data_IF_691007072686
#
_entry.id   IF_691007072686
#
_cell.length_a   1.000
_cell.length_b   1.000
_cell.length_c   1.000
_cell.angle_alpha   90.00
_cell.angle_beta   90.00
_cell.angle_gamma   90.00
#
_symmetry.space_group_name_H-M   'P 1'
#
loop_
_entity.id
_entity.type
_entity.pdbx_description
1 polymer ?
#
# COMPACT_ATOMS: atom_id res chain seq x y z
N UNK A 1 -47.93 -33.95 -5.00
CA UNK A 1 -48.45 -35.37 -4.78
C UNK A 1 -48.64 -36.02 -5.91
N UNK A 2 -48.17 -37.23 -6.53
CA UNK A 2 -48.65 -37.82 -7.47
C UNK A 2 -47.81 -37.51 -8.81
N UNK A 3 -46.79 -38.65 -8.74
CA UNK A 3 -46.38 -39.31 -9.58
C UNK A 3 -47.22 -40.08 -9.89
N UNK A 4 -46.61 -41.16 -11.29
CA UNK A 4 -45.85 -41.19 -12.26
C UNK A 4 -46.95 -42.47 -13.34
N UNK A 5 -45.69 -42.30 -14.83
CA UNK A 5 -45.99 -43.79 -15.40
C UNK A 5 -46.94 -44.01 -16.49
N UNK A 6 -45.93 -44.04 -17.59
CA UNK A 6 -45.94 -45.30 -19.12
C UNK A 6 -47.42 -45.73 -19.64
N UNK A 7 -47.08 -45.03 -20.53
CA UNK A 7 -48.14 -46.66 -21.86
C UNK A 7 -47.14 -46.49 -22.91
N UNK A 8 -46.93 -47.89 -22.99
CA UNK A 8 -46.40 -49.02 -23.85
C UNK A 8 -46.77 -48.81 -25.63
N UNK A 9 -45.86 -48.94 -26.67
CA UNK A 9 -46.35 -49.45 -28.12
C UNK A 9 -47.55 -49.51 -28.76
N UNK A 10 -48.19 -49.83 -29.39
CA UNK A 10 -48.86 -50.57 -30.76
C UNK A 10 -49.18 -49.94 -31.97
N UNK A 11 -48.86 -50.77 -32.90
CA UNK A 11 -48.94 -50.29 -34.03
C UNK A 11 -50.60 -49.92 -35.06
N UNK A 12 -50.83 -49.56 -35.99
CA UNK A 12 -51.11 -50.34 -37.35
C UNK A 12 -50.75 -49.04 -38.62
N UNK A 13 -50.63 -50.30 -39.40
CA UNK A 13 -49.99 -49.86 -40.99
C UNK A 13 -50.95 -49.72 -41.97
N UNK A 14 -50.96 -48.48 -42.81
CA UNK A 14 -51.64 -48.85 -44.01
C UNK A 14 -50.80 -47.91 -45.00
N UNK A 15 -50.29 -48.65 -46.07
CA UNK A 15 -49.74 -48.33 -47.55
C UNK A 15 -50.83 -47.31 -48.49
N UNK A 16 -50.15 -46.88 -49.56
CA UNK A 16 -50.28 -46.38 -50.83
C UNK A 16 -49.72 -45.07 -50.77
N UNK A 17 -48.56 -44.85 -51.42
CA UNK A 17 -48.80 -45.42 -52.86
C UNK A 17 -48.03 -43.74 -53.57
N UNK A 18 -47.10 -43.61 -54.32
CA UNK A 18 -46.69 -43.02 -55.61
C UNK A 18 -45.35 -42.40 -55.53
N UNK A 19 -44.64 -43.08 -57.03
CA UNK A 19 -43.47 -42.56 -56.70
C UNK A 19 -42.86 -41.13 -57.28
N UNK A 20 -42.29 -40.44 -56.60
CA UNK A 20 -41.94 -39.22 -57.37
C UNK A 20 -40.28 -38.91 -56.98
N UNK A 21 -39.31 -38.96 -57.73
CA UNK A 21 -38.18 -38.31 -57.84
C UNK A 21 -37.19 -37.87 -56.46
N UNK A 22 -36.18 -38.98 -56.20
CA UNK A 22 -35.32 -39.02 -55.45
C UNK A 22 -34.42 -37.64 -55.35
N UNK A 23 -34.70 -36.51 -54.37
CA UNK A 23 -33.47 -35.67 -54.09
C UNK A 23 -32.89 -36.96 -53.29
N UNK A 24 -30.92 -37.23 -53.03
CA UNK A 24 -30.68 -37.69 -52.22
C UNK A 24 -30.42 -36.92 -51.14
N UNK A 25 -31.55 -36.96 -49.49
CA UNK A 25 -31.16 -36.44 -48.61
C UNK A 25 -29.98 -36.62 -47.92
N UNK A 26 -28.85 -36.18 -48.11
CA UNK A 26 -27.78 -36.44 -47.16
C UNK A 26 -27.92 -35.69 -45.98
N UNK A 27 -28.75 -36.69 -45.80
CA UNK A 27 -28.89 -36.36 -43.69
C UNK A 27 -27.02 -36.57 -43.69
N UNK A 28 -26.70 -34.74 -43.15
CA UNK A 28 -25.12 -34.42 -42.84
C UNK A 28 -25.42 -35.31 -41.37
N UNK A 29 -24.21 -36.10 -41.72
CA UNK A 29 -23.64 -36.82 -40.40
C UNK A 29 -23.07 -35.59 -39.32
N UNK A 30 -23.66 -35.55 -38.40
CA UNK A 30 -23.19 -34.30 -37.49
C UNK A 30 -21.58 -35.15 -36.99
N UNK A 31 -20.41 -35.36 -37.28
CA UNK A 31 -19.44 -35.67 -36.74
C UNK A 31 -19.33 -35.02 -35.46
N UNK A 32 -19.73 -35.32 -34.27
CA UNK A 32 -19.31 -35.28 -32.94
C UNK A 32 -18.16 -35.73 -32.68
N UNK A 33 -17.07 -34.47 -32.77
CA UNK A 33 -15.59 -34.60 -32.81
C UNK A 33 -15.38 -34.43 -30.78
N UNK A 34 -15.28 -35.23 -30.49
CA UNK A 34 -14.73 -35.99 -28.94
C UNK A 34 -13.84 -34.53 -28.73
N UNK A 35 -13.97 -33.14 -28.01
CA UNK A 35 -12.73 -32.17 -27.84
C UNK A 35 -12.14 -32.90 -27.01
N UNK A 36 -10.83 -33.16 -27.24
CA UNK A 36 -9.60 -33.96 -26.22
C UNK A 36 -9.41 -32.75 -25.35
N UNK A 37 -10.21 -33.29 -24.15
CA UNK A 37 -9.77 -32.20 -23.37
C UNK A 37 -8.40 -32.65 -22.26
N UNK A 38 -7.48 -32.37 -22.84
CA UNK A 38 -6.01 -32.51 -22.35
C UNK A 38 -6.14 -32.16 -20.73
N UNK A 39 -5.89 -32.84 -19.91
CA UNK A 39 -6.00 -32.46 -18.21
C UNK A 39 -4.52 -31.82 -18.39
N UNK A 40 -4.74 -30.42 -17.83
CA UNK A 40 -3.68 -30.00 -17.82
C UNK A 40 -2.88 -30.37 -16.36
N UNK A 41 -1.68 -31.22 -16.49
CA UNK A 41 -0.88 -31.07 -15.57
C UNK A 41 -0.50 -30.28 -15.21
N UNK A 42 -0.60 -29.44 -14.05
CA UNK A 42 0.02 -28.49 -13.13
C UNK A 42 1.35 -29.49 -12.23
N UNK A 43 2.60 -28.90 -12.56
CA UNK A 43 3.75 -29.74 -11.95
C UNK A 43 3.62 -29.44 -10.14
N UNK A 44 4.13 -30.37 -9.14
CA UNK A 44 3.99 -29.62 -8.23
C UNK A 44 5.27 -28.94 -7.84
N UNK A 45 4.77 -27.81 -7.35
CA UNK A 45 5.22 -26.61 -6.64
C UNK A 45 6.21 -26.96 -5.69
N UNK A 46 7.82 -27.71 -5.88
CA UNK A 46 8.76 -27.48 -5.10
C UNK A 46 8.86 -26.05 -4.16
N UNK A 47 8.96 -26.49 -2.54
CA UNK A 47 8.90 -25.51 -1.64
C UNK A 47 10.98 -25.48 -1.41
N UNK A 48 11.31 -24.34 -1.63
CA UNK A 48 13.27 -24.27 -1.26
C UNK A 48 13.49 -24.87 -0.03
N UNK A 49 14.47 -25.60 0.09
CA UNK A 49 14.60 -26.41 1.84
C UNK A 49 15.57 -25.30 2.39
N UNK A 50 15.76 -24.02 1.83
CA UNK A 50 16.33 -22.98 3.17
C UNK A 50 15.33 -21.81 3.01
N UNK A 51 15.40 -21.11 4.29
CA UNK A 51 14.19 -20.17 4.79
C UNK A 51 15.15 -18.80 4.98
N UNK A 52 16.55 -18.59 5.38
CA UNK A 52 17.28 -17.69 5.11
C UNK A 52 18.03 -17.47 4.24
N UNK A 53 18.68 -16.53 3.38
CA UNK A 53 19.50 -16.18 2.50
C UNK A 53 21.04 -16.61 2.92
N UNK A 54 21.52 -16.94 4.25
CA UNK A 54 22.69 -17.51 4.82
C UNK A 54 22.86 -19.19 4.04
N UNK A 55 21.49 -20.00 4.70
CA UNK A 55 21.30 -21.06 4.27
C UNK A 55 21.06 -21.23 2.88
N UNK A 56 20.76 -20.54 2.07
CA UNK A 56 20.80 -20.61 0.78
C UNK A 56 21.67 -20.36 0.06
N UNK A 57 22.83 -19.23 0.40
CA UNK A 57 24.24 -19.73 0.02
C UNK A 57 25.25 -20.90 0.57
N UNK A 58 24.48 -21.68 1.76
CA UNK A 58 25.43 -22.44 2.05
C UNK A 58 24.82 -23.91 1.16
N UNK A 59 23.54 -24.10 1.47
CA UNK A 59 22.66 -24.54 0.42
C UNK A 59 23.68 -24.69 -1.24
N UNK A 60 23.71 -23.73 -1.94
CA UNK A 60 24.29 -23.55 -3.11
C UNK A 60 25.59 -24.01 -3.30
N UNK A 61 25.99 -23.19 -1.89
CA UNK A 61 27.77 -24.38 -2.02
C UNK A 61 27.73 -25.75 -1.96
N UNK A 62 26.99 -26.10 -1.02
CA UNK A 62 26.73 -27.80 -1.26
C UNK A 62 26.34 -27.98 -2.20
N UNK A 63 25.58 -27.69 -2.58
CA UNK A 63 25.81 -28.02 -4.37
C UNK A 63 26.23 -28.04 -5.32
N UNK A 64 27.33 -27.25 -5.11
CA UNK A 64 28.06 -26.87 -5.92
C UNK A 64 27.93 -26.15 -6.74
N UNK A 65 27.04 -25.04 -6.45
CA UNK A 65 26.84 -23.56 -7.32
C UNK A 65 27.50 -22.37 -6.42
N UNK A 66 28.69 -21.97 -7.50
CA UNK A 66 28.84 -20.65 -7.28
C UNK A 66 28.16 -19.66 -7.72
N UNK A 67 27.73 -18.90 -7.22
CA UNK A 67 27.36 -17.51 -7.02
C UNK A 67 28.05 -16.52 -7.73
N UNK A 68 28.27 -16.02 -9.19
CA UNK A 68 28.86 -14.82 -9.40
C UNK A 68 28.74 -13.59 -8.90
N UNK A 69 29.83 -12.80 -8.24
CA UNK A 69 29.36 -11.33 -8.45
C UNK A 69 29.00 -10.77 -9.22
N UNK A 70 27.76 -9.75 -8.56
CA UNK A 70 26.77 -9.48 -10.23
C UNK A 70 27.77 -7.95 -10.67
N UNK A 71 28.44 -8.19 -11.67
CA UNK A 71 28.93 -7.07 -12.30
C UNK A 71 28.00 -6.28 -13.47
N UNK A 72 27.41 -5.75 -12.60
CA UNK A 72 25.94 -4.58 -13.36
C UNK A 72 27.19 -3.61 -14.23
N UNK A 73 27.32 -3.58 -15.20
CA UNK A 73 27.69 -3.25 -16.35
C UNK A 73 26.71 -1.47 -15.94
N UNK A 74 24.70 -1.84 -15.94
CA UNK A 74 24.35 -0.49 -15.79
C UNK A 74 23.71 -0.51 -14.38
N UNK A 75 24.43 0.71 -13.66
CA UNK A 75 23.46 0.75 -12.41
C UNK A 75 22.36 0.68 -12.62
N UNK A 76 21.35 0.24 -11.00
CA UNK A 76 19.67 0.70 -10.94
C UNK A 76 19.72 2.42 -10.55
N UNK A 77 18.95 3.10 -11.81
CA UNK A 77 18.79 3.98 -10.92
C UNK A 77 17.37 4.26 -10.72
N UNK A 78 17.15 4.99 -9.37
CA UNK A 78 16.02 5.04 -8.24
C UNK A 78 15.64 6.31 -8.65
N UNK A 79 14.39 7.20 -8.42
CA UNK A 79 13.82 8.47 -8.43
C UNK A 79 13.32 8.68 -6.92
N UNK A 80 13.26 7.62 -6.32
CA UNK A 80 13.50 7.89 -4.63
C UNK A 80 14.00 7.56 -3.83
N UNK A 81 14.42 8.08 -2.25
CA UNK A 81 15.27 7.27 -1.34
C UNK A 81 14.70 6.29 -1.02
N UNK A 82 15.32 5.06 -0.40
CA UNK A 82 14.62 4.03 0.41
C UNK A 82 13.65 4.64 1.78
N UNK A 83 13.76 5.66 2.10
CA UNK A 83 13.48 6.47 3.65
C UNK A 83 13.41 7.51 3.91
N UNK A 84 13.05 8.23 5.00
CA UNK A 84 13.24 9.32 5.30
C UNK A 84 14.40 9.66 6.08
N UNK A 85 15.08 10.48 5.71
CA UNK A 85 16.52 11.20 6.21
C UNK A 85 16.30 12.12 7.84
N UNK A 86 15.88 12.59 8.03
CA UNK A 86 15.85 12.67 9.68
C UNK A 86 14.36 13.32 10.02
N UNK A 87 13.81 12.37 10.08
CA UNK A 87 12.25 11.90 10.84
C UNK A 87 12.03 13.30 11.85
N UNK A 88 10.80 13.82 11.80
CA UNK A 88 10.46 15.05 12.58
C UNK A 88 9.75 14.29 13.90
N UNK A 89 10.20 14.52 15.24
CA UNK A 89 9.45 14.14 15.80
C UNK A 89 8.48 15.49 16.38
N UNK A 90 7.38 15.07 16.76
CA UNK A 90 6.38 15.69 16.95
C UNK A 90 6.26 16.42 18.54
N UNK A 91 6.06 17.32 19.08
CA UNK A 91 6.19 17.62 20.43
C UNK A 91 4.93 17.28 20.61
N UNK A 92 5.34 16.47 21.94
CA UNK A 92 4.06 16.10 22.62
C UNK A 92 3.14 17.27 23.59
N UNK A 93 1.85 17.28 22.82
CA UNK A 93 1.04 18.79 23.18
C UNK A 93 0.97 19.44 21.79
N UNK A 94 0.95 18.99 20.74
CA UNK A 94 1.18 19.68 19.64
C UNK A 94 -0.81 19.41 18.89
N UNK A 95 -1.43 18.63 19.54
CA UNK A 95 -2.88 19.02 19.92
C UNK A 95 -3.51 19.36 21.18
N UNK A 96 -2.84 19.93 22.24
CA UNK A 96 -2.64 20.35 23.28
C UNK A 96 -1.81 21.60 23.87
N UNK A 97 -1.91 23.10 23.50
CA UNK A 97 -0.90 23.89 23.09
C UNK A 97 0.02 24.34 24.90
N UNK A 98 1.04 23.60 25.13
CA UNK A 98 1.92 23.95 25.76
C UNK A 98 1.51 23.08 27.26
N UNK A 99 2.80 22.56 28.01
CA UNK A 99 3.33 23.07 29.38
C UNK A 99 4.35 22.85 29.55
N UNK A 100 5.26 24.26 29.78
CA UNK A 100 6.78 23.87 30.48
C UNK A 100 7.49 23.18 31.36
N UNK A 101 7.94 21.84 30.49
CA UNK A 101 8.95 21.07 31.24
C UNK A 101 10.17 21.38 31.34
N UNK A 102 11.17 20.68 31.68
CA UNK A 102 12.92 21.10 31.79
C UNK A 102 12.90 20.27 30.02
N UNK A 103 12.73 19.65 29.81
CA UNK A 103 12.55 18.81 28.61
C UNK A 103 12.05 19.31 27.32
N UNK A 104 11.63 20.71 27.92
CA UNK A 104 11.74 21.76 27.00
C UNK A 104 12.54 22.05 26.16
N UNK A 105 13.48 22.69 27.02
CA UNK A 105 14.76 23.31 27.04
C UNK A 105 15.74 22.93 25.62
N UNK A 106 16.12 21.39 26.33
CA UNK A 106 16.92 20.68 25.32
C UNK A 106 16.05 20.51 23.92
N UNK A 107 14.85 20.17 23.58
CA UNK A 107 14.38 20.35 22.85
C UNK A 107 14.32 21.81 22.11
N UNK A 108 14.12 22.26 22.45
CA UNK A 108 13.85 24.10 22.00
C UNK A 108 15.51 23.97 21.40
N UNK A 109 16.60 23.33 21.33
CA UNK A 109 17.81 23.42 20.92
C UNK A 109 18.15 23.04 20.08
N UNK A 110 17.54 21.76 19.74
CA UNK A 110 17.23 20.92 19.03
C UNK A 110 16.09 21.21 17.88
N UNK A 111 15.15 21.93 18.39
CA UNK A 111 14.86 22.54 17.42
C UNK A 111 14.99 23.67 16.46
N UNK A 112 16.05 24.69 17.19
CA UNK A 112 16.69 25.91 16.48
C UNK A 112 18.05 25.21 15.44
N UNK A 113 18.91 24.06 16.03
CA UNK A 113 19.38 23.70 15.09
C UNK A 113 19.11 23.05 13.88
N UNK A 114 17.81 21.81 13.90
CA UNK A 114 17.09 21.26 13.02
C UNK A 114 16.56 22.66 12.15
N UNK A 115 16.52 24.34 12.56
CA UNK A 115 15.72 24.94 11.57
C UNK A 115 16.99 25.54 11.07
N UNK A 116 18.33 26.22 11.39
CA UNK A 116 19.44 26.28 10.76
C UNK A 116 19.73 25.11 9.53
N UNK A 117 19.35 23.45 9.69
CA UNK A 117 19.47 22.98 8.91
C UNK A 117 18.66 23.06 7.95
N UNK A 118 17.16 22.94 7.72
CA UNK A 118 15.86 23.51 7.35
C UNK A 118 16.32 24.37 6.06
N UNK A 119 16.63 25.67 6.85
CA UNK A 119 17.33 26.96 5.83
C UNK A 119 18.08 26.73 5.36
N UNK A 120 19.38 25.99 5.75
CA UNK A 120 20.62 25.36 4.57
C UNK A 120 19.87 24.80 3.19
N UNK A 121 19.20 23.39 3.64
CA UNK A 121 18.08 22.33 2.57
C UNK A 121 17.61 23.42 1.84
N UNK A 122 16.73 24.49 2.56
CA UNK A 122 15.99 25.37 1.24
C UNK A 122 16.83 25.83 0.50
N UNK A 123 18.20 26.69 0.56
CA UNK A 123 18.91 27.24 -0.36
C UNK A 123 19.25 26.06 -1.14
N UNK A 124 19.72 24.74 -0.82
CA UNK A 124 20.15 23.78 -1.80
C UNK A 124 19.27 23.65 -3.18
N UNK A 125 17.23 23.78 -2.39
CA UNK A 125 16.27 23.34 -3.44
C UNK A 125 16.30 24.44 -4.34
N UNK A 126 16.69 25.84 -3.96
CA UNK A 126 16.36 26.82 -4.50
C UNK A 126 17.74 27.18 -5.50
N UNK A 127 18.65 27.04 -5.15
CA UNK A 127 19.73 26.73 -5.98
C UNK A 127 19.82 25.34 -7.06
N UNK A 128 19.03 24.61 -7.12
CA UNK A 128 18.58 23.40 -8.11
C UNK A 128 17.11 23.78 -8.75
N UNK A 129 16.21 24.32 -8.30
CA UNK A 129 14.72 24.59 -8.93
C UNK A 129 14.50 25.63 -8.33
N UNK A 130 14.83 27.18 -9.18
CA UNK A 130 14.38 28.31 -8.49
C UNK A 130 13.19 29.10 -8.26
N UNK A 131 12.46 27.67 -9.20
CA UNK A 131 10.64 28.39 -9.15
C UNK A 131 10.37 28.08 -7.42
N UNK A 132 11.07 26.87 -6.49
CA UNK A 132 10.68 26.67 -5.27
C UNK A 132 10.55 27.62 -4.64
N UNK A 133 8.91 27.97 -3.59
CA UNK A 133 8.78 28.84 -3.10
C UNK A 133 8.13 28.04 -1.81
N UNK A 134 8.44 28.16 -0.83
CA UNK A 134 8.05 27.45 0.57
C UNK A 134 6.49 27.86 0.73
N UNK A 135 6.61 29.23 1.03
CA UNK A 135 4.99 30.19 1.06
C UNK A 135 3.98 29.01 -0.16
N UNK A 136 4.15 29.00 -0.99
CA UNK A 136 2.92 28.41 -1.46
C UNK A 136 2.86 26.79 -1.55
N UNK A 137 3.89 26.25 -1.13
CA UNK A 137 4.38 24.46 -1.37
C UNK A 137 3.33 23.78 -0.08
N UNK A 138 3.02 24.28 0.81
CA UNK A 138 1.68 23.73 1.69
C UNK A 138 0.35 23.56 0.66
N UNK A 139 -0.16 24.40 -0.13
CA UNK A 139 -1.32 24.09 -1.23
C UNK A 139 -1.12 23.45 -1.99
N UNK A 140 -0.13 23.24 -2.35
CA UNK A 140 0.45 21.94 -3.71
C UNK A 140 0.54 20.98 -2.82
N UNK A 141 1.03 21.04 -1.53
CA UNK A 141 1.15 19.40 -0.76
C UNK A 141 -0.34 19.26 -0.47
N UNK A 142 -1.20 19.72 -0.04
CA UNK A 142 -2.49 19.54 0.22
C UNK A 142 -3.43 19.12 -1.30
N UNK A 143 -2.89 19.46 -2.32
CA UNK A 143 -3.50 19.36 -3.86
C UNK A 143 -3.15 18.01 -3.85
N UNK A 144 -1.54 17.64 -4.00
CA UNK A 144 -1.05 15.99 -4.33
C UNK A 144 -1.86 15.12 -3.56
N UNK A 145 -2.12 15.69 -1.91
CA UNK A 145 -2.67 14.77 -1.21
C UNK A 145 -4.00 13.91 -1.01
N UNK A 146 -4.98 14.92 -1.41
CA UNK A 146 -6.38 14.91 -1.64
C UNK A 146 -6.13 14.15 -3.29
N UNK A 147 -5.68 14.59 -4.22
CA UNK A 147 -5.55 14.10 -5.40
C UNK A 147 -4.86 12.34 -5.73
N UNK A 148 -3.97 11.88 -4.78
CA UNK A 148 -3.51 10.85 -4.19
C UNK A 148 -4.81 9.68 -3.84
N UNK A 149 -5.25 10.75 -2.47
CA UNK A 149 -6.34 9.86 -2.34
C UNK A 149 -7.66 9.56 -3.21
N UNK A 150 -8.04 10.37 -3.76
CA UNK A 150 -8.65 10.27 -5.10
C UNK A 150 -8.86 9.16 -6.33
N UNK A 151 -7.39 8.91 -6.41
CA UNK A 151 -6.90 7.94 -7.43
C UNK A 151 -7.00 6.77 -6.65
N UNK A 152 -6.64 6.52 -5.66
CA UNK A 152 -7.10 5.62 -4.49
C UNK A 152 -8.58 5.05 -4.81
N UNK A 153 -9.56 5.85 -4.62
CA UNK A 153 -10.69 5.42 -4.63
C UNK A 153 -11.16 4.70 -5.76
N UNK A 154 -10.77 5.41 -6.83
CA UNK A 154 -10.82 5.09 -8.84
C UNK A 154 -9.89 3.87 -8.83
N UNK A 155 -8.91 3.68 -7.96
CA UNK A 155 -7.84 2.36 -8.46
C UNK A 155 -6.89 3.20 -9.70
N UNK A 156 -7.41 4.47 -9.92
CA UNK A 156 -5.86 5.09 -10.83
C UNK A 156 -4.41 4.78 -10.80
N UNK A 157 -3.49 3.41 -10.93
CA UNK A 157 -2.34 3.22 -10.27
C UNK A 157 -1.45 4.31 -11.59
N UNK A 158 -1.89 4.75 -12.14
CA UNK A 158 -1.00 5.03 -13.62
C UNK A 158 -0.83 7.02 -12.65
N UNK A 159 -1.58 7.30 -12.60
CA UNK A 159 -1.69 8.65 -11.72
C UNK A 159 -1.21 8.47 -10.97
N UNK A 160 -1.60 7.51 -9.80
CA UNK A 160 -1.07 7.35 -8.43
C UNK A 160 0.58 7.95 -8.70
N UNK A 161 1.43 7.01 -9.80
CA UNK A 161 2.90 6.79 -9.81
C UNK A 161 3.42 8.17 -10.09
N UNK A 162 2.79 9.26 -10.38
CA UNK A 162 3.06 10.09 -10.34
C UNK A 162 3.00 11.27 -9.89
N UNK A 163 2.03 11.00 -8.28
CA UNK A 163 1.66 11.86 -7.36
C UNK A 163 2.62 11.04 -6.48
N UNK A 164 3.19 9.95 -5.99
CA UNK A 164 3.63 9.11 -4.96
C UNK A 164 4.71 8.76 -5.30
N UNK A 165 5.61 8.48 -4.20
CA UNK A 165 6.81 7.76 -4.76
C UNK A 165 7.07 6.21 -4.76
N UNK A 166 7.91 5.29 -5.42
CA UNK A 166 7.93 4.25 -5.33
C UNK A 166 8.10 3.71 -4.03
N UNK A 167 8.59 3.91 -3.12
CA UNK A 167 8.19 3.34 -1.45
C UNK A 167 7.13 4.07 -0.93
N UNK A 168 6.26 5.26 -1.29
CA UNK A 168 5.08 5.16 -0.77
C UNK A 168 3.95 4.07 -1.53
N UNK A 169 4.25 3.90 -2.49
CA UNK A 169 2.76 3.57 -3.16
C UNK A 169 2.64 1.72 -2.89
N UNK A 170 3.86 0.89 -2.53
CA UNK A 170 3.42 -0.46 -1.98
C UNK A 170 2.71 -0.35 -0.84
N UNK A 171 2.58 0.84 0.57
CA UNK A 171 2.55 0.64 1.63
C UNK A 171 0.83 1.42 1.31
N UNK A 172 0.57 2.54 0.17
CA UNK A 172 -1.34 2.78 0.16
C UNK A 172 -1.60 1.48 -0.50
N UNK A 173 -0.94 0.61 -1.77
CA UNK A 173 -2.56 -0.34 -2.25
C UNK A 173 -2.04 -1.70 -1.53
N UNK A 174 -0.99 -1.99 -1.33
CA UNK A 174 -0.73 -3.68 -1.11
C UNK A 174 -2.12 -4.13 -0.14
N UNK A 175 -2.45 -3.24 0.93
CA UNK A 175 -3.48 -3.88 1.87
C UNK A 175 -4.91 -3.58 1.10
N UNK A 176 -5.26 -2.87 0.47
CA UNK A 176 -6.66 -2.41 -0.35
C UNK A 176 -6.64 -2.49 -1.72
N UNK A 177 -6.05 -3.73 -2.14
CA UNK A 177 -5.83 -4.60 -3.32
C UNK A 177 -7.24 -5.10 -3.98
N UNK A 178 -7.73 -5.66 -2.75
CA UNK A 178 -9.02 -6.43 -2.83
C UNK A 178 -10.05 -5.74 -1.66
N UNK A 179 -10.41 -4.65 -1.69
CA UNK A 179 -11.08 -3.66 -0.98
C UNK A 179 -11.31 -2.51 -2.14
N UNK A 180 -12.63 -2.21 -1.56
CA UNK A 180 -13.30 -0.75 -2.08
C UNK A 180 -12.51 0.48 -0.94
N UNK A 181 -12.14 1.23 -1.25
CA UNK A 181 -12.09 2.53 -0.27
C UNK A 181 -12.66 3.52 -0.99
N UNK A 182 -13.18 4.36 0.17
CA UNK A 182 -14.09 5.33 -0.14
C UNK A 182 -13.56 6.60 0.73
N UNK A 183 -12.95 7.36 0.07
CA UNK A 183 -12.25 8.38 1.29
C UNK A 183 -12.82 10.28 0.38
N UNK A 184 -12.96 10.71 1.32
CA UNK A 184 -13.43 12.08 1.01
C UNK A 184 -12.36 13.46 1.85
N UNK A 185 -12.41 14.19 1.12
CA UNK A 185 -11.85 15.91 1.96
C UNK A 185 -13.27 16.39 2.10
N UNK A 186 -13.42 17.05 3.82
CA UNK A 186 -14.50 17.65 4.26
C UNK A 186 -13.80 19.07 3.47
N UNK A 187 -13.06 19.15 4.60
CA UNK A 187 -12.16 20.52 5.44
C UNK A 187 -11.31 20.27 5.75
N UNK A 188 -10.55 21.77 5.74
CA UNK A 188 -9.66 21.70 6.30
C UNK A 188 -9.49 22.82 7.47
N UNK A 189 -9.21 21.66 8.56
CA UNK A 189 -9.50 22.81 9.78
C UNK A 189 -8.60 24.01 10.49
N UNK A 190 -7.25 23.62 10.15
CA UNK A 190 -5.96 24.38 10.28
C UNK A 190 -5.32 24.35 8.82
N UNK A 191 -4.73 25.31 8.35
CA UNK A 191 -3.72 25.45 6.82
C UNK A 191 -2.57 24.51 7.05
N UNK A 192 -1.90 23.96 5.99
CA UNK A 192 -0.64 22.88 6.15
C UNK A 192 -0.04 24.11 6.60
N UNK A 193 0.98 23.58 6.89
CA UNK A 193 2.10 24.08 7.59
C UNK A 193 3.62 23.34 7.30
N UNK A 194 4.64 23.72 6.58
CA UNK A 194 5.86 23.03 6.08
C UNK A 194 6.64 23.32 7.79
N UNK A 195 7.37 22.47 8.55
CA UNK A 195 7.59 21.69 9.20
C UNK A 195 9.13 21.87 9.39
N UNK A 196 9.29 21.14 8.72
CA UNK A 196 11.07 20.76 8.00
C UNK A 196 11.34 20.24 6.69
N UNK A 197 12.67 21.01 6.73
CA UNK A 197 12.81 20.44 4.92
C UNK A 197 14.45 19.89 5.40
N UNK A 198 14.83 19.06 4.42
CA UNK A 198 15.86 18.27 4.27
C UNK A 198 16.80 17.98 3.15
N UNK A 199 17.41 18.17 2.83
CA UNK A 199 18.18 18.03 1.85
C UNK A 199 19.25 16.51 1.52
N UNK A 200 19.56 15.20 1.53
CA UNK A 200 20.76 15.03 0.99
C UNK A 200 21.28 14.44 0.05
N UNK A 201 22.65 14.72 0.00
CA UNK A 201 23.17 14.43 -1.12
C UNK A 201 24.05 13.03 -0.85
N UNK A 202 23.55 12.01 -2.29
CA UNK A 202 23.74 10.63 -2.10
C UNK A 202 25.51 11.08 -2.81
N UNK A 203 26.55 10.58 -2.16
CA UNK A 203 28.00 10.84 -2.83
C UNK A 203 27.90 10.04 -3.90
N UNK A 204 27.51 9.06 -3.43
CA UNK A 204 27.82 7.82 -4.65
C UNK A 204 27.30 7.57 -5.91
N UNK A 205 26.18 8.89 -6.13
CA UNK A 205 25.38 8.80 -7.72
C UNK A 205 25.33 10.35 -8.05
N UNK A 206 26.06 11.03 -7.42
CA UNK A 206 25.76 12.28 -7.55
C UNK A 206 24.26 13.17 -7.57
N UNK A 207 23.32 12.45 -7.15
CA UNK A 207 21.82 12.21 -6.82
C UNK A 207 21.76 13.12 -5.67
N UNK A 208 21.07 14.60 -5.81
CA UNK A 208 20.73 15.67 -4.67
C UNK A 208 18.83 14.75 -4.67
N UNK A 209 18.31 14.58 -3.55
CA UNK A 209 17.16 14.79 -2.99
C UNK A 209 16.60 15.64 -1.50
N UNK A 210 15.16 15.84 -2.25
CA UNK A 210 14.58 17.47 -1.18
C UNK A 210 13.51 16.49 -0.88
N UNK A 211 13.43 16.46 0.83
CA UNK A 211 12.59 15.82 1.57
C UNK A 211 11.75 16.89 2.16
N UNK A 212 10.55 17.43 2.12
CA UNK A 212 9.49 18.39 3.10
C UNK A 212 8.67 17.63 3.72
N UNK A 213 8.60 17.74 4.71
CA UNK A 213 7.51 17.57 6.18
C UNK A 213 6.78 18.55 5.98
N UNK A 214 4.88 18.39 6.21
CA UNK A 214 4.19 19.07 5.97
C UNK A 214 2.68 18.56 6.81
N UNK A 215 2.67 19.54 8.26
CA UNK A 215 2.14 19.23 9.09
C UNK A 215 0.33 19.71 8.78
N UNK A 216 -0.71 18.38 8.30
CA UNK A 216 -1.64 18.53 8.07
C UNK A 216 -3.10 18.28 9.36
N UNK A 217 -3.62 19.01 9.27
CA UNK A 217 -4.52 18.84 10.19
C UNK A 217 -5.97 18.97 9.69
N UNK A 218 -6.87 18.39 8.85
CA UNK A 218 -8.07 17.78 8.22
C UNK A 218 -8.99 17.38 8.95
N UNK A 219 -10.53 17.22 8.22
CA UNK A 219 -11.27 16.49 8.50
C UNK A 219 -11.56 15.65 7.16
N UNK A 220 -11.78 14.24 7.64
CA UNK A 220 -11.56 13.52 6.34
C UNK A 220 -13.14 12.46 6.72
N UNK A 221 -13.32 12.13 5.79
CA UNK A 221 -14.25 10.74 5.73
C UNK A 221 -13.76 10.04 5.57
N UNK A 222 -13.80 8.45 6.02
CA UNK A 222 -12.71 7.35 5.35
C UNK A 222 -14.01 5.60 5.10
N UNK A 223 -14.16 5.24 4.30
CA UNK A 223 -15.12 4.43 4.72
C UNK A 223 -14.06 2.62 3.83
N UNK A 224 -13.98 1.68 4.50
CA UNK A 224 -13.33 0.24 3.51
C UNK A 224 -14.40 -0.23 3.33
N UNK A 225 -14.63 -0.86 2.53
CA UNK A 225 -15.32 -2.24 2.17
C UNK A 225 -14.34 -3.43 1.74
N UNK A 226 -15.43 -4.51 2.28
CA UNK A 226 -14.71 -5.82 1.63
C UNK A 226 -14.86 -5.78 0.75
N UNK A 227 -14.10 -7.07 -0.13
CA UNK A 227 -14.60 -7.64 -1.33
C UNK A 227 -15.76 -8.10 -1.73
N UNK A 228 -16.60 -8.13 -1.24
CA UNK A 228 -17.64 -8.35 -0.67
C UNK A 228 -18.70 -7.16 -0.87
N UNK A 229 -18.18 -6.40 -0.76
CA UNK A 229 -18.73 -4.84 -0.06
C UNK A 229 -19.21 -4.68 0.99
N UNK A 230 -18.97 -5.24 1.94
CA UNK A 230 -19.12 -5.03 3.48
C UNK A 230 -18.43 -4.27 3.85
N UNK A 231 -19.06 -3.51 4.73
CA UNK A 231 -18.26 -2.35 5.45
C UNK A 231 -17.27 -3.08 6.77
N UNK A 232 -16.01 -2.42 6.49
CA UNK A 232 -14.81 -3.44 7.62
C UNK A 232 -14.21 -1.98 8.44
N UNK A 233 -14.50 -0.78 8.41
CA UNK A 233 -13.73 0.37 8.97
C UNK A 233 -14.25 1.52 8.49
N UNK A 234 -14.39 1.94 9.34
CA UNK A 234 -15.01 3.59 9.23
C UNK A 234 -16.54 3.83 8.77
N UNK A 235 -16.60 4.63 8.52
CA UNK A 235 -18.10 5.57 8.26
C UNK A 235 -18.18 6.48 7.33
N UNK A 236 -18.80 6.15 6.29
CA UNK A 236 -18.88 7.57 5.16
C UNK A 236 -19.50 9.09 5.42
N UNK A 237 -20.88 8.81 6.29
CA UNK A 237 -21.12 10.11 6.44
C UNK A 237 -20.37 10.96 7.62
N UNK A 238 -19.85 10.39 8.36
CA UNK A 238 -19.03 10.45 9.78
C UNK A 238 -17.62 11.13 9.45
N UNK A 239 -17.14 12.67 9.37
CA UNK A 239 -16.03 13.15 9.78
C UNK A 239 -15.17 13.18 10.76
N UNK A 240 -14.27 12.72 10.28
CA UNK A 240 -13.27 12.88 11.58
C UNK A 240 -12.03 13.70 12.01
N UNK A 241 -11.49 13.88 12.45
CA UNK A 241 -10.70 15.09 12.63
C UNK A 241 -9.30 14.54 12.34
N UNK A 242 -8.22 14.63 11.97
CA UNK A 242 -6.95 13.43 11.05
C UNK A 242 -6.03 14.45 11.71
N UNK A 243 -4.72 14.52 12.04
CA UNK A 243 -3.69 14.72 12.21
C UNK A 243 -2.40 14.30 12.07
N UNK A 244 -1.30 15.03 10.63
CA UNK A 244 -0.82 13.84 10.22
C UNK A 244 0.66 14.82 9.50
N UNK A 245 1.59 13.85 9.41
CA UNK A 245 2.87 14.95 8.98
C UNK A 245 2.90 13.84 7.90
N UNK A 246 2.70 14.34 6.62
CA UNK A 246 3.42 13.91 5.20
C UNK A 246 4.71 14.65 4.74
N UNK A 247 5.14 13.45 4.76
CA UNK A 247 6.73 13.76 3.57
C UNK A 247 6.27 13.96 2.27
N UNK A 248 6.57 14.36 1.85
CA UNK A 248 7.20 14.98 0.12
C UNK A 248 8.59 14.65 -0.29
N UNK A 249 8.54 14.30 -1.38
CA UNK A 249 10.50 13.99 -1.57
C UNK A 249 10.47 14.80 -3.67
N UNK A 250 11.17 14.64 -3.85
CA UNK A 250 11.65 14.93 -5.41
C UNK A 250 13.50 15.06 -4.91
N UNK A 251 13.69 14.35 -6.65
CA UNK A 251 14.80 14.47 -6.92
C UNK A 251 15.29 15.75 -7.57
N UNK A 252 16.20 16.03 -7.23
CA UNK A 252 16.80 17.72 -7.56
C UNK A 252 17.64 17.69 -8.79
N UNK A 253 18.25 16.40 -8.69
CA UNK A 253 19.30 16.44 -9.92
C UNK A 253 17.82 16.04 -11.44
N UNK A 254 17.14 15.67 -11.58
CA UNK A 254 16.50 15.04 -12.55
C UNK A 254 15.34 16.59 -13.28
N UNK A 255 15.77 16.79 -13.96
CA UNK A 255 15.12 18.47 -14.43
C UNK A 255 13.57 18.16 -14.31
N UNK A 256 13.05 16.65 -14.76
CA UNK A 256 11.96 16.14 -14.72
C UNK A 256 11.27 15.88 -13.38
N UNK A 257 12.01 16.18 -12.22
CA UNK A 257 11.70 15.90 -11.03
C UNK A 257 10.47 16.66 -10.28
N UNK A 258 9.54 15.71 -9.78
CA UNK A 258 8.19 16.61 -9.07
C UNK A 258 8.24 15.89 -8.29
N UNK A 259 7.21 16.86 -7.33
CA UNK A 259 7.08 16.81 -5.57
C UNK A 259 6.21 15.70 -5.71
N UNK A 260 6.47 14.63 -4.74
CA UNK A 260 6.10 12.89 -4.67
C UNK A 260 5.58 12.93 -3.26
N UNK A 261 4.35 12.43 -3.11
CA UNK A 261 4.71 11.95 -1.20
C UNK A 261 5.44 10.60 -1.43
N UNK A 262 6.27 10.68 -0.06
CA UNK A 262 6.90 9.79 0.09
C UNK A 262 6.83 8.73 1.56
N UNK A 263 6.15 9.25 2.70
CA UNK A 263 6.19 8.56 3.71
C UNK A 263 4.98 9.33 4.61
N UNK A 264 5.48 8.40 5.82
CA UNK A 264 3.95 9.49 6.92
C UNK A 264 4.26 9.24 7.87
N UNK A 265 4.91 10.34 9.13
CA UNK A 265 4.74 10.42 10.13
C UNK A 265 3.99 10.14 11.44
N UNK A 266 4.06 8.86 12.16
CA UNK A 266 3.15 8.93 12.60
C UNK A 266 3.94 9.22 14.45
N UNK A 267 3.18 10.06 15.19
CA UNK A 267 3.87 10.28 16.19
C UNK A 267 3.46 8.87 17.28
N UNK A 268 4.12 8.85 18.46
CA UNK A 268 3.96 7.54 19.23
C UNK A 268 2.81 7.81 20.33
N UNK A 269 2.94 9.60 20.58
CA UNK A 269 1.06 10.17 21.52
C UNK A 269 0.30 9.86 20.66
N UNK A 270 0.08 9.88 19.42
CA UNK A 270 -0.95 10.19 18.44
C UNK A 270 -1.99 9.18 19.07
N UNK A 271 -3.54 9.45 19.18
CA UNK A 271 -4.44 8.84 19.38
C UNK A 271 -4.86 7.63 18.63
N UNK A 272 -5.00 6.16 19.36
CA UNK A 272 -5.14 5.39 18.46
C UNK A 272 -5.98 5.27 17.87
N UNK A 273 -5.89 4.72 16.34
CA UNK A 273 -6.73 4.43 15.49
C UNK A 273 -8.70 3.82 16.17
N UNK A 274 -9.19 4.00 15.32
CA UNK A 274 -10.57 3.58 15.54
C UNK A 274 -10.36 2.06 15.41
N UNK A 275 -11.33 1.56 16.38
CA UNK A 275 -11.37 0.08 16.35
C UNK A 275 -12.19 -0.55 15.17
N UNK A 276 -11.43 -1.74 14.33
CA UNK A 276 -12.23 -2.23 13.53
C UNK A 276 -13.74 -3.16 14.05
N UNK A 277 -14.82 -2.92 13.13
CA UNK A 277 -16.10 -3.54 13.40
C UNK A 277 -15.89 -5.14 13.94
N UNK A 278 -15.12 -5.68 13.73
CA UNK A 278 -14.78 -7.32 14.16
C UNK A 278 -13.83 -7.69 15.14
N UNK A 279 -14.58 -8.98 15.85
CA UNK A 279 -13.71 -9.35 16.53
C UNK A 279 -12.82 -9.99 16.02
N UNK A 280 -11.14 -10.11 16.92
CA UNK A 280 -10.00 -10.50 16.36
C UNK A 280 -9.69 -11.65 17.46
N UNK A 281 -9.40 -12.91 17.12
CA UNK A 281 -8.37 -13.81 17.92
C UNK A 281 -7.08 -13.82 17.71
N UNK A 282 -6.54 -13.90 18.95
CA UNK A 282 -4.43 -13.91 18.80
C UNK A 282 -4.59 -15.52 19.18
N UNK A 283 -3.77 -16.16 18.41
CA UNK A 283 -3.76 -17.48 18.41
C UNK A 283 -2.81 -17.41 19.96
N UNK A 284 -2.84 -18.58 20.76
CA UNK A 284 -1.77 -18.87 21.76
C UNK A 284 -0.38 -19.31 21.12
N UNK A 285 0.92 -19.84 21.96
CA UNK A 285 2.25 -20.02 21.12
C UNK A 285 1.41 -21.54 20.99
N UNK A 286 2.12 -21.95 19.61
CA UNK A 286 2.61 -23.39 19.06
C UNK A 286 3.35 -24.00 19.77
N UNK A 287 3.21 -25.06 21.10
CA UNK A 287 4.17 -25.90 22.02
C UNK A 287 3.94 -26.88 20.64
N UNK A 288 5.16 -27.54 20.83
CA UNK A 288 5.54 -28.70 20.35
C UNK A 288 5.61 -29.57 21.27
N UNK A 289 5.16 -31.26 21.23
CA UNK A 289 5.03 -32.62 22.01
C UNK A 289 6.28 -32.22 22.83
N UNK A 290 5.83 -32.16 23.95
CA UNK A 290 6.97 -32.03 25.36
C UNK A 290 6.71 -31.03 25.79
N UNK A 291 6.67 -29.86 25.04
CA UNK A 291 6.87 -28.28 25.66
C UNK A 291 5.97 -27.81 26.38
N UNK A 292 5.99 -27.46 27.83
CA UNK A 292 5.27 -27.07 28.46
C UNK A 292 4.68 -25.57 28.51
N UNK A 293 3.82 -24.92 28.85
CA UNK A 293 3.61 -23.78 28.58
C UNK A 293 3.91 -22.71 29.49
N UNK A 294 4.55 -21.65 28.95
CA UNK A 294 4.79 -20.85 30.42
C UNK A 294 4.57 -19.91 30.12
N UNK A 295 3.69 -19.44 31.68
CA UNK A 295 2.80 -17.99 31.86
C UNK A 295 3.89 -16.99 32.15
N UNK A 296 3.96 -16.23 30.43
CA UNK A 296 4.30 -14.77 31.36
C UNK A 296 4.00 -13.93 31.81
N UNK A 297 4.12 -14.07 33.10
CA UNK A 297 3.76 -12.74 33.99
C UNK A 297 4.37 -11.15 33.68
N UNK A 298 3.59 -10.61 32.14
CA UNK A 298 3.78 -9.71 31.84
C UNK A 298 2.49 -8.77 32.95
N UNK A 299 3.72 -7.94 33.83
CA UNK A 299 3.54 -6.47 34.37
C UNK A 299 2.49 -5.73 33.28
N UNK A 300 1.50 -5.66 33.51
CA UNK A 300 0.41 -4.77 32.72
C UNK A 300 1.24 -3.16 33.42
N UNK A 301 2.21 -2.66 32.01
CA UNK A 301 2.29 -1.20 32.46
C UNK A 301 0.84 -0.67 31.80
N UNK A 302 0.67 -0.31 33.00
CA UNK A 302 -0.74 0.86 32.96
C UNK A 302 -0.41 1.62 32.24
N UNK A 303 -1.06 2.32 30.91
CA UNK A 303 -0.74 3.70 30.52
C UNK A 303 -0.12 4.74 31.65
N UNK A 304 1.04 5.19 31.32
CA UNK A 304 1.32 6.69 31.86
C UNK A 304 0.30 7.86 31.92
N UNK A 305 -0.99 8.22 32.69
CA UNK A 305 -1.14 9.36 32.02
C UNK A 305 -0.28 10.57 32.49
N UNK A 306 0.42 10.98 31.52
CA UNK A 306 1.27 12.49 31.67
C UNK A 306 0.45 13.72 30.53
#
# INVERSE_FOLDING_TARGET
>A
MAAPMLRSLSCLSRAVGRWSRQPILMTQSTSVVPARTKKRFTPPTYQPKYKTEKEFVEYARKAGLVIPQESLERPIHLACTAGIFDAYVPPEGDARVSSLSKEGLAQRTERLKKNVASQLSIRRIKESDPSFKVKDFPEKAQDIFIEAHLCLNNSDHDRLHTLVTENCFPDMVWDIKYKTVRWSFVESLEPPQVVQVRCSSLVTQSNAYGQVTVRMHTRQTLAIYDRFGRLMYGQEDVPRDVLEYVVFEKHLANPYGSWRMHGKIIPPWAPPKQPILKTVMIPGPQLKPGEEYEELQREAHKPQLA
#
